data_IF_558095992055
#
_entry.id   IF_558095992055
#
_cell.length_a   1.000
_cell.length_b   1.000
_cell.length_c   1.000
_cell.angle_alpha   90.00
_cell.angle_beta   90.00
_cell.angle_gamma   90.00
#
_symmetry.space_group_name_H-M   'P 1'
#
loop_
_entity.id
_entity.type
_entity.pdbx_description
1 polymer ?
#
# COMPACT_ATOMS: atom_id res chain seq x y z
N UNK A 1 9.76 10.64 -38.87
CA UNK A 1 10.31 12.21 -38.65
C UNK A 1 11.00 11.97 -37.67
N UNK A 2 12.60 12.22 -37.80
CA UNK A 2 13.70 11.87 -36.73
C UNK A 2 13.46 12.63 -35.51
N UNK A 3 12.66 13.93 -35.49
CA UNK A 3 12.32 14.44 -34.33
C UNK A 3 11.17 13.77 -33.59
N UNK A 4 10.34 13.41 -34.37
CA UNK A 4 9.05 12.18 -33.67
C UNK A 4 9.42 11.31 -32.62
N UNK A 5 10.20 10.68 -33.20
CA UNK A 5 11.15 9.11 -32.29
C UNK A 5 11.96 9.87 -31.05
N UNK A 6 12.29 11.09 -31.80
CA UNK A 6 13.38 11.17 -30.07
C UNK A 6 12.29 11.74 -29.33
N UNK A 7 11.51 12.88 -29.59
CA UNK A 7 10.31 12.85 -29.01
C UNK A 7 9.46 12.25 -28.35
N UNK A 8 9.36 11.12 -28.91
CA UNK A 8 8.26 10.00 -28.31
C UNK A 8 9.05 9.11 -27.50
N UNK A 9 10.17 8.87 -27.40
CA UNK A 9 11.36 7.97 -26.47
C UNK A 9 12.00 9.04 -25.42
N UNK A 10 11.57 10.60 -24.89
CA UNK A 10 12.31 11.04 -24.36
C UNK A 10 10.76 11.94 -23.13
N UNK A 11 9.52 11.94 -24.01
CA UNK A 11 8.86 12.78 -23.27
C UNK A 11 7.43 11.99 -23.21
N UNK A 12 7.29 10.45 -24.22
CA UNK A 12 6.11 9.89 -24.10
C UNK A 12 6.29 8.65 -23.15
N UNK A 13 7.54 8.40 -22.92
CA UNK A 13 7.72 7.08 -22.20
C UNK A 13 7.97 7.73 -21.05
N UNK A 14 8.56 8.31 -20.16
CA UNK A 14 8.61 9.01 -18.54
C UNK A 14 7.19 9.51 -18.33
N UNK A 15 6.41 10.20 -19.30
CA UNK A 15 5.11 10.49 -18.79
C UNK A 15 4.17 9.42 -18.66
N UNK A 16 4.19 8.37 -19.87
CA UNK A 16 3.40 6.94 -19.61
C UNK A 16 4.35 6.29 -18.36
N UNK A 17 5.48 6.38 -17.97
CA UNK A 17 6.07 5.62 -16.73
C UNK A 17 5.21 6.09 -15.51
N UNK A 18 5.36 7.80 -15.57
CA UNK A 18 4.99 8.77 -13.98
C UNK A 18 3.25 7.59 -13.97
N UNK A 19 2.59 7.84 -15.08
CA UNK A 19 1.04 7.53 -15.20
C UNK A 19 0.91 5.82 -14.58
N UNK A 20 1.64 5.12 -14.97
CA UNK A 20 1.77 3.80 -14.97
C UNK A 20 2.09 3.95 -13.19
N UNK A 21 3.15 4.23 -12.94
CA UNK A 21 3.39 3.87 -11.25
C UNK A 21 2.06 4.90 -9.88
N UNK A 22 1.36 5.89 -10.68
CA UNK A 22 0.21 6.06 -9.96
C UNK A 22 -1.00 5.22 -10.07
N UNK A 23 -0.97 4.70 -11.01
CA UNK A 23 -1.99 3.70 -11.67
C UNK A 23 -1.84 2.68 -10.71
N UNK A 24 -0.63 2.00 -10.52
CA UNK A 24 -0.65 1.08 -9.89
C UNK A 24 -0.74 0.78 -7.99
N UNK A 25 -0.47 2.04 -7.75
CA UNK A 25 -0.43 2.74 -6.22
C UNK A 25 -2.20 2.59 -6.05
N UNK A 26 -2.86 3.18 -7.17
CA UNK A 26 -4.72 3.09 -6.95
C UNK A 26 -5.16 1.52 -6.82
N UNK A 27 -4.48 0.53 -7.93
CA UNK A 27 -4.94 -0.84 -8.18
C UNK A 27 -4.91 -1.42 -6.80
N UNK A 28 -3.49 -1.53 -6.11
CA UNK A 28 -3.24 -2.39 -4.97
C UNK A 28 -4.22 -1.98 -3.82
N UNK A 29 -4.70 0.27 -4.09
CA UNK A 29 -5.30 0.20 -2.50
C UNK A 29 -6.93 -0.37 -2.85
N UNK A 30 -7.20 -0.81 -4.23
CA UNK A 30 -8.60 -1.01 -4.57
C UNK A 30 -8.42 -2.27 -4.24
N UNK A 31 -7.50 -3.18 -4.41
CA UNK A 31 -7.29 -4.82 -4.37
C UNK A 31 -6.95 -5.22 -2.80
N UNK A 32 -6.20 -4.23 -1.57
CA UNK A 32 -6.87 -4.57 -0.67
C UNK A 32 -8.17 -4.32 -0.28
N UNK A 33 -8.93 -3.25 -0.43
CA UNK A 33 -10.34 -2.71 -0.20
C UNK A 33 -11.15 -4.39 -0.61
N UNK A 34 -10.78 -4.87 -2.16
CA UNK A 34 -11.95 -5.90 -2.22
C UNK A 34 -11.57 -6.87 -1.65
N UNK A 35 -10.01 -7.70 -0.89
CA UNK A 35 -9.45 -8.70 -0.15
C UNK A 35 -10.38 -8.18 0.75
N UNK A 36 -10.56 -7.17 2.20
CA UNK A 36 -11.39 -7.03 2.78
C UNK A 36 -12.49 -7.29 3.07
N UNK A 37 -13.46 -6.92 1.90
CA UNK A 37 -14.58 -6.89 1.41
C UNK A 37 -15.09 -8.40 1.27
N UNK A 38 -14.65 -9.39 0.45
CA UNK A 38 -14.69 -10.55 0.31
C UNK A 38 -14.28 -11.19 2.13
N UNK A 39 -13.35 -10.57 2.41
CA UNK A 39 -13.21 -11.53 3.79
C UNK A 39 -14.29 -11.28 4.91
N UNK A 40 -14.68 -10.02 4.82
CA UNK A 40 -15.96 -9.83 5.31
C UNK A 40 -17.39 -10.27 4.86
N UNK A 41 -16.86 -10.69 3.93
CA UNK A 41 -18.53 -11.67 3.13
C UNK A 41 -18.65 -13.05 3.39
N UNK A 42 -17.26 -13.68 3.69
CA UNK A 42 -16.88 -14.94 3.93
C UNK A 42 -16.72 -15.30 5.49
N UNK A 43 -17.08 -14.65 6.20
CA UNK A 43 -17.79 -14.28 7.68
C UNK A 43 -16.22 -14.89 8.54
N UNK A 44 -14.83 -14.57 7.56
CA UNK A 44 -13.71 -14.57 7.94
C UNK A 44 -13.24 -13.80 9.94
N UNK A 45 -12.77 -14.19 10.52
CA UNK A 45 -12.36 -13.44 12.06
C UNK A 45 -11.38 -12.54 11.84
N UNK A 46 -12.50 -11.51 12.63
CA UNK A 46 -11.93 -10.05 12.51
C UNK A 46 -10.76 -9.80 12.38
N UNK A 47 -9.77 -10.69 13.51
CA UNK A 47 -8.05 -10.60 14.02
C UNK A 47 -7.52 -11.34 12.83
N UNK A 48 -7.72 -12.33 11.94
CA UNK A 48 -6.85 -12.51 11.02
C UNK A 48 -7.39 -11.58 9.94
N UNK A 49 -8.19 -11.07 9.66
CA UNK A 49 -8.60 -10.11 8.94
C UNK A 49 -7.52 -8.95 9.13
N UNK A 50 -7.07 -8.39 9.84
CA UNK A 50 -6.55 -7.05 10.81
C UNK A 50 -5.03 -7.77 9.86
N UNK A 51 -4.58 -8.87 10.58
CA UNK A 51 -3.39 -9.34 10.18
C UNK A 51 -2.95 -9.51 8.65
N UNK A 52 -3.51 -10.20 7.88
CA UNK A 52 -3.75 -10.14 6.36
C UNK A 52 -3.39 -8.48 5.95
N UNK A 53 -4.21 -7.49 6.40
CA UNK A 53 -4.29 -6.52 5.75
C UNK A 53 -3.30 -5.85 6.49
N UNK A 54 -2.81 -6.17 7.45
CA UNK A 54 -1.26 -5.48 8.17
C UNK A 54 -0.15 -5.81 7.23
N UNK A 55 -0.48 -6.26 6.41
CA UNK A 55 1.05 -6.75 5.89
C UNK A 55 1.04 -6.04 3.97
N UNK A 56 -0.32 -5.66 4.19
CA UNK A 56 -0.24 -4.93 2.67
C UNK A 56 -0.25 -3.55 3.24
N UNK A 57 -0.29 -2.98 4.15
CA UNK A 57 -0.31 -1.39 5.07
C UNK A 57 0.90 -1.15 5.16
N UNK A 58 1.75 0.20 4.23
CA UNK A 58 3.01 0.47 4.49
C UNK A 58 3.30 0.75 6.10
N UNK A 59 4.27 0.69 6.85
CA UNK A 59 4.63 0.73 8.32
C UNK A 59 3.90 2.15 9.13
N UNK A 60 3.69 2.94 7.76
CA UNK A 60 3.33 4.92 8.23
C UNK A 60 1.71 4.72 8.71
N UNK A 61 1.29 4.03 7.89
CA UNK A 61 -0.35 3.90 7.84
C UNK A 61 -0.80 3.15 8.65
N UNK A 62 -0.17 2.11 9.34
CA UNK A 62 -1.00 0.81 10.28
C UNK A 62 -1.60 1.42 11.86
N UNK A 63 -2.90 2.17 11.52
CA UNK A 63 -3.89 2.35 13.10
C UNK A 63 -4.19 0.97 12.71
N UNK A 64 -3.65 0.44 13.85
CA UNK A 64 -4.08 -0.71 14.96
C UNK A 64 -5.23 -0.30 15.77
N UNK A 65 -6.45 -0.48 15.32
CA UNK A 65 -7.89 -0.12 16.42
C UNK A 65 -7.92 -1.35 17.24
N UNK A 66 -7.00 -2.13 17.34
CA UNK A 66 -6.37 -2.85 18.68
C UNK A 66 -5.27 -2.89 18.92
N UNK A 67 -4.94 -2.26 20.13
CA UNK A 67 -3.43 -1.90 20.80
C UNK A 67 -3.26 -2.97 21.12
N UNK A 68 -2.12 -3.84 20.43
CA UNK A 68 -1.39 -4.81 20.69
C UNK A 68 -0.48 -5.03 22.42
N UNK A 69 -0.93 -5.48 23.22
CA UNK A 69 0.06 -5.39 24.48
C UNK A 69 1.42 -5.54 23.79
N UNK A 70 2.08 -4.45 23.98
CA UNK A 70 3.65 -4.91 23.51
C UNK A 70 4.40 -4.01 22.50
N UNK A 71 3.85 -2.47 21.99
CA UNK A 71 4.10 -2.34 21.14
C UNK A 71 4.71 -0.43 21.29
N UNK A 72 4.60 -0.46 22.87
CA UNK A 72 4.78 0.99 23.77
C UNK A 72 6.77 0.94 24.35
N UNK A 73 7.39 0.03 24.18
CA UNK A 73 8.49 -0.08 25.07
C UNK A 73 9.39 -0.15 24.57
N UNK A 74 9.75 0.04 23.08
CA UNK A 74 11.10 -0.07 22.51
C UNK A 74 11.35 1.35 21.55
N UNK A 75 11.00 2.66 22.43
CA UNK A 75 11.32 4.04 22.31
C UNK A 75 11.76 5.04 23.69
N UNK A 76 11.68 3.91 24.72
CA UNK A 76 12.33 4.81 25.83
C UNK A 76 13.50 4.07 25.99
N UNK A 77 14.36 3.02 25.78
CA UNK A 77 15.70 2.82 26.14
C UNK A 77 16.69 3.63 25.38
N UNK A 78 16.55 4.33 24.49
CA UNK A 78 17.91 5.01 23.63
C UNK A 78 18.03 6.44 24.27
N UNK A 79 17.32 6.86 25.51
CA UNK A 79 17.25 8.23 26.40
C UNK A 79 18.46 8.31 27.88
N UNK A 80 18.96 6.83 27.85
CA UNK A 80 20.15 6.91 28.52
C UNK A 80 21.49 6.62 28.10
#
# INVERSE_FOLDING_TARGET
>A
TFYGAILANMLFQPAAGKLRVRTQEEVRFKELILRGVLSIADGENPRVLEQKLHVFLAPSARISAFPTPGQGRAEGAKAW
#
